data_IF_375755631575
#
_entry.id   IF_375755631575
#
_cell.length_a   1.000
_cell.length_b   1.000
_cell.length_c   1.000
_cell.angle_alpha   90.00
_cell.angle_beta   90.00
_cell.angle_gamma   90.00
#
_symmetry.space_group_name_H-M   'P 1'
#
loop_
_entity.id
_entity.type
_entity.pdbx_description
1 polymer ?
#
# COMPACT_ATOMS: atom_id res chain seq x y z
N UNK A 1 -48.89 32.01 -26.92
CA UNK A 1 -47.75 31.81 -26.53
C UNK A 1 -47.75 30.11 -26.64
N UNK A 2 -47.21 29.49 -27.16
CA UNK A 2 -46.97 27.84 -27.05
C UNK A 2 -46.10 27.71 -26.48
N UNK A 3 -46.43 26.65 -24.82
CA UNK A 3 -45.23 26.66 -24.11
C UNK A 3 -44.51 24.70 -24.57
N UNK A 4 -43.29 25.03 -25.14
CA UNK A 4 -42.29 24.04 -25.57
C UNK A 4 -42.67 23.28 -24.23
N UNK A 5 -43.11 22.16 -24.42
CA UNK A 5 -42.54 20.83 -23.36
C UNK A 5 -41.11 20.21 -23.88
N UNK A 6 -39.93 20.63 -22.95
CA UNK A 6 -39.30 20.07 -23.27
C UNK A 6 -39.87 18.39 -23.05
N UNK A 7 -39.67 17.53 -24.02
CA UNK A 7 -39.46 16.09 -23.83
C UNK A 7 -38.16 15.45 -22.93
N UNK A 8 -38.10 15.69 -21.24
CA UNK A 8 -37.58 15.08 -20.69
C UNK A 8 -36.96 13.56 -20.90
N UNK A 9 -36.42 13.08 -21.41
CA UNK A 9 -36.33 11.20 -21.92
C UNK A 9 -35.20 10.76 -20.80
N UNK A 10 -36.06 10.47 -19.81
CA UNK A 10 -35.76 10.02 -18.26
C UNK A 10 -35.26 8.41 -19.09
N UNK A 11 -33.89 8.18 -19.24
CA UNK A 11 -33.22 7.00 -19.15
C UNK A 11 -34.16 5.81 -18.05
N UNK A 12 -34.62 4.52 -18.31
CA UNK A 12 -34.12 3.87 -17.30
C UNK A 12 -33.52 3.77 -16.01
N UNK A 13 -33.39 3.42 -15.18
CA UNK A 13 -31.79 3.46 -13.93
C UNK A 13 -31.18 2.55 -14.69
N UNK A 14 -31.34 1.36 -14.79
CA UNK A 14 -30.79 -0.17 -15.22
C UNK A 14 -29.96 0.60 -16.96
N UNK A 15 -30.77 0.50 -17.74
CA UNK A 15 -30.19 1.13 -19.16
C UNK A 15 -29.00 2.19 -19.10
N UNK A 16 -29.35 3.17 -18.09
CA UNK A 16 -28.48 4.14 -17.84
C UNK A 16 -27.33 3.87 -17.35
N UNK A 17 -27.31 2.86 -15.88
CA UNK A 17 -26.59 2.29 -15.52
C UNK A 17 -25.35 1.39 -15.97
N UNK A 18 -25.87 0.57 -16.82
CA UNK A 18 -25.45 -0.06 -18.21
C UNK A 18 -24.53 0.99 -18.86
N UNK A 19 -25.17 1.97 -19.74
CA UNK A 19 -24.23 2.92 -20.62
C UNK A 19 -23.36 3.34 -19.52
N UNK A 20 -23.26 4.14 -18.28
CA UNK A 20 -22.30 4.54 -17.51
C UNK A 20 -20.92 3.13 -17.56
N UNK A 21 -21.47 2.20 -17.16
CA UNK A 21 -20.22 1.46 -16.53
C UNK A 21 -19.50 1.10 -18.46
N UNK A 22 -20.47 0.67 -19.52
CA UNK A 22 -19.57 0.36 -21.01
C UNK A 22 -18.94 2.01 -21.25
N UNK A 23 -19.16 3.01 -20.82
CA UNK A 23 -18.38 4.39 -20.79
C UNK A 23 -17.33 4.68 -20.15
N UNK A 24 -17.41 4.25 -18.58
CA UNK A 24 -16.14 3.78 -17.95
C UNK A 24 -15.29 2.87 -18.46
N UNK A 25 -15.71 1.63 -19.02
CA UNK A 25 -14.84 0.73 -19.61
C UNK A 25 -13.84 1.23 -20.83
N UNK A 26 -14.84 2.01 -21.71
CA UNK A 26 -14.09 2.37 -23.01
C UNK A 26 -12.97 3.32 -22.38
N UNK A 27 -13.20 4.42 -21.79
CA UNK A 27 -12.17 5.25 -21.22
C UNK A 27 -11.39 4.72 -20.27
N UNK A 28 -11.24 3.86 -19.04
CA UNK A 28 -10.13 2.92 -18.90
C UNK A 28 -9.85 2.20 -19.85
N UNK A 29 -10.11 1.80 -20.82
CA UNK A 29 -9.33 0.64 -22.05
C UNK A 29 -8.14 2.46 -22.94
N UNK A 30 -8.80 3.26 -22.91
CA UNK A 30 -8.46 4.09 -23.74
C UNK A 30 -7.23 4.84 -22.78
N UNK A 31 -6.94 4.97 -20.98
CA UNK A 31 -6.15 5.30 -20.13
C UNK A 31 -5.00 4.09 -20.39
N UNK A 32 -5.50 2.63 -20.44
CA UNK A 32 -4.88 1.71 -20.42
C UNK A 32 -3.92 1.94 -22.16
N UNK A 33 -4.57 1.97 -22.99
CA UNK A 33 -4.02 1.73 -24.56
C UNK A 33 -3.05 2.95 -24.09
N UNK A 34 -2.88 4.66 -24.12
CA UNK A 34 -2.09 5.72 -24.30
C UNK A 34 -1.07 5.59 -23.39
N UNK A 35 -1.28 5.46 -22.00
CA UNK A 35 -0.48 5.68 -20.56
C UNK A 35 -0.28 4.61 -20.04
N UNK A 36 -0.90 3.32 -20.13
CA UNK A 36 -0.40 1.81 -19.30
C UNK A 36 0.44 1.44 -19.88
N UNK A 37 0.16 0.55 -21.49
CA UNK A 37 0.37 -0.79 -22.26
C UNK A 37 2.10 -0.53 -22.42
N UNK A 38 2.55 0.45 -22.63
CA UNK A 38 4.20 1.12 -22.83
C UNK A 38 4.50 0.09 -21.83
N UNK A 39 4.41 0.55 -20.73
CA UNK A 39 5.30 0.36 -19.50
C UNK A 39 4.70 -0.60 -18.92
N UNK A 40 4.40 -1.24 -17.62
CA UNK A 40 3.72 -2.47 -17.31
C UNK A 40 5.12 -3.46 -17.48
N UNK A 41 6.75 -3.26 -16.73
CA UNK A 41 7.71 -3.70 -17.03
C UNK A 41 7.77 -4.97 -15.76
N UNK A 42 7.48 -4.45 -14.25
CA UNK A 42 6.96 -5.00 -13.46
C UNK A 42 5.95 -6.11 -13.59
N UNK A 43 5.28 -6.20 -14.22
CA UNK A 43 4.08 -7.13 -14.62
C UNK A 43 4.75 -8.30 -15.54
N UNK A 44 5.55 -7.87 -16.63
CA UNK A 44 6.57 -8.69 -17.47
C UNK A 44 7.57 -9.27 -16.52
N UNK A 45 8.41 -8.99 -15.72
CA UNK A 45 8.80 -9.32 -14.54
C UNK A 45 8.03 -10.60 -13.89
N UNK A 46 7.01 -10.45 -13.55
CA UNK A 46 5.95 -11.69 -12.79
C UNK A 46 5.25 -13.10 -14.18
N UNK A 47 5.21 -11.95 -15.10
CA UNK A 47 4.55 -13.36 -16.27
C UNK A 47 6.12 -13.94 -16.74
N UNK A 48 6.55 -13.56 -17.02
CA UNK A 48 7.83 -14.19 -17.26
C UNK A 48 8.51 -15.29 -16.06
N UNK A 49 8.24 -14.26 -14.58
CA UNK A 49 8.88 -15.67 -13.61
C UNK A 49 7.48 -16.64 -13.86
N UNK A 50 6.24 -16.15 -13.74
CA UNK A 50 5.14 -17.64 -13.89
C UNK A 50 5.22 -18.72 -15.15
N UNK A 51 6.12 -18.08 -15.93
CA UNK A 51 6.10 -19.20 -17.23
C UNK A 51 7.57 -19.63 -17.36
N UNK A 52 8.53 -19.24 -15.95
CA UNK A 52 9.96 -20.18 -15.68
C UNK A 52 9.58 -21.17 -14.87
N UNK A 53 8.28 -21.00 -13.86
CA UNK A 53 7.96 -21.75 -12.71
C UNK A 53 7.32 -22.51 -13.21
N UNK A 54 6.48 -22.75 -14.39
CA UNK A 54 5.70 -23.92 -14.42
C UNK A 54 6.97 -25.06 -15.49
N UNK A 55 7.76 -24.19 -16.52
CA UNK A 55 8.70 -25.00 -16.99
C UNK A 55 9.73 -25.68 -16.16
N UNK A 56 9.82 -25.60 -15.29
CA UNK A 56 10.79 -25.97 -14.18
C UNK A 56 12.25 -25.30 -14.30
N UNK A 57 12.53 -24.06 -15.28
CA UNK A 57 13.61 -23.00 -15.63
C UNK A 57 14.13 -22.06 -14.07
N UNK A 58 15.08 -22.24 -14.51
CA UNK A 58 15.99 -21.21 -13.44
C UNK A 58 15.16 -19.98 -13.68
N UNK A 59 14.71 -19.76 -12.65
CA UNK A 59 13.71 -18.74 -12.07
C UNK A 59 14.51 -17.21 -12.08
N UNK A 60 15.24 -16.94 -10.98
CA UNK A 60 16.47 -16.23 -10.43
C UNK A 60 17.66 -15.93 -11.94
N UNK A 61 17.64 -15.39 -12.42
CA UNK A 61 18.95 -15.20 -13.49
C UNK A 61 19.37 -14.07 -13.52
N UNK A 62 20.68 -13.71 -13.40
CA UNK A 62 21.66 -12.73 -13.27
C UNK A 62 21.76 -12.29 -14.48
N UNK A 63 21.68 -12.51 -15.72
CA UNK A 63 21.38 -11.95 -16.94
C UNK A 63 19.84 -11.51 -17.35
N UNK A 64 18.93 -11.04 -16.46
CA UNK A 64 18.10 -10.47 -16.21
C UNK A 64 18.04 -9.13 -15.95
N UNK A 65 19.56 -8.67 -15.43
CA UNK A 65 19.96 -7.33 -14.80
C UNK A 65 18.79 -6.53 -14.28
N UNK A 66 18.59 -5.73 -14.37
CA UNK A 66 17.45 -4.73 -13.58
C UNK A 66 16.23 -5.10 -14.03
N UNK A 67 15.97 -6.27 -14.14
CA UNK A 67 14.22 -6.80 -13.95
C UNK A 67 14.20 -8.16 -14.13
N UNK A 68 15.64 -8.57 -13.43
CA UNK A 68 15.50 -9.83 -12.55
C UNK A 68 14.52 -10.11 -11.64
N UNK A 69 13.87 -11.37 -11.63
CA UNK A 69 12.62 -11.89 -10.98
C UNK A 69 13.03 -11.59 -8.95
N UNK A 70 12.52 -10.66 -8.22
CA UNK A 70 12.90 -10.38 -6.65
C UNK A 70 12.41 -11.41 -6.09
N UNK A 71 10.58 -11.16 -6.09
CA UNK A 71 10.05 -12.10 -5.64
C UNK A 71 9.79 -13.77 -4.89
N UNK A 72 9.09 -14.36 -3.98
CA UNK A 72 9.38 -15.66 -3.71
C UNK A 72 8.83 -16.57 -4.92
N UNK A 73 9.40 -18.06 -4.56
CA UNK A 73 8.94 -18.35 -5.97
C UNK A 73 7.07 -18.72 -5.57
N UNK A 74 7.05 -19.07 -4.86
CA UNK A 74 5.26 -18.91 -4.60
C UNK A 74 4.76 -17.76 -5.25
N UNK A 75 4.83 -16.57 -5.44
CA UNK A 75 4.60 -15.78 -6.30
C UNK A 75 4.59 -15.69 -7.65
N UNK A 76 5.63 -16.19 -8.07
CA UNK A 76 5.65 -16.88 -9.30
C UNK A 76 4.55 -17.81 -10.10
N UNK A 77 3.92 -18.36 -8.91
CA UNK A 77 3.06 -19.90 -9.32
C UNK A 77 1.71 -18.93 -9.17
N UNK A 78 1.68 -17.25 -8.49
CA UNK A 78 0.12 -17.01 -8.81
C UNK A 78 0.43 -16.69 -10.07
N UNK A 79 1.12 -15.71 -10.31
CA UNK A 79 1.03 -15.11 -11.89
C UNK A 79 1.41 -16.08 -12.99
N UNK A 80 1.37 -17.31 -12.93
CA UNK A 80 1.74 -18.11 -13.30
C UNK A 80 0.23 -19.01 -14.50
N UNK A 81 -1.10 -18.26 -13.83
CA UNK A 81 -2.37 -17.91 -14.52
C UNK A 81 -2.31 -17.36 -15.72
N UNK A 82 -1.73 -15.88 -15.30
CA UNK A 82 -1.62 -14.72 -16.58
C UNK A 82 -0.84 -15.78 -17.44
N UNK A 83 -0.09 -16.29 -17.37
CA UNK A 83 0.56 -17.04 -18.32
C UNK A 83 0.11 -18.11 -19.58
N UNK A 84 -1.41 -18.52 -19.03
CA UNK A 84 -2.38 -19.08 -19.78
C UNK A 84 -2.97 -18.53 -21.09
N UNK A 85 -3.03 -17.24 -21.29
CA UNK A 85 -3.36 -16.05 -21.55
C UNK A 85 -2.12 -15.42 -23.02
N UNK A 86 -2.87 -14.79 -23.89
CA UNK A 86 -1.53 -14.11 -24.81
C UNK A 86 -0.88 -12.85 -23.59
N UNK A 87 0.05 -12.27 -23.89
CA UNK A 87 0.95 -11.28 -23.09
C UNK A 87 0.09 -10.01 -22.74
N UNK A 88 -0.05 -9.64 -23.91
CA UNK A 88 -1.30 -8.40 -23.97
C UNK A 88 -2.23 -8.38 -23.48
N UNK A 89 -3.31 -9.51 -23.38
CA UNK A 89 -4.36 -9.71 -22.42
C UNK A 89 -3.82 -9.38 -21.06
N UNK A 90 -3.14 -10.51 -20.54
CA UNK A 90 -2.51 -10.83 -19.64
C UNK A 90 -2.29 -9.11 -18.95
N UNK A 91 -1.63 -8.36 -19.41
CA UNK A 91 -1.50 -7.20 -18.91
C UNK A 91 -2.50 -6.44 -18.62
N UNK A 92 -3.56 -6.12 -19.79
CA UNK A 92 -4.58 -5.60 -19.68
C UNK A 92 -5.48 -6.03 -18.35
N UNK A 93 -5.66 -7.75 -17.86
CA UNK A 93 -6.60 -8.01 -17.24
C UNK A 93 -6.02 -7.66 -15.85
N UNK A 94 -4.73 -7.91 -15.89
CA UNK A 94 -3.75 -6.94 -14.90
C UNK A 94 -3.86 -5.69 -13.88
N UNK A 95 -3.76 -4.82 -15.11
CA UNK A 95 -4.42 -3.40 -14.84
C UNK A 95 -5.65 -2.90 -14.53
N UNK A 96 -6.77 -3.88 -15.23
CA UNK A 96 -8.14 -3.68 -14.46
C UNK A 96 -8.38 -4.52 -13.25
N UNK A 97 -7.87 -5.31 -13.02
CA UNK A 97 -7.20 -6.31 -11.41
C UNK A 97 -6.86 -5.15 -10.40
N UNK A 98 -5.77 -4.39 -10.65
CA UNK A 98 -5.43 -3.32 -9.77
C UNK A 98 -6.19 -1.89 -9.61
N UNK A 99 -6.80 -1.76 -10.52
CA UNK A 99 -7.84 -0.63 -10.51
C UNK A 99 -9.25 -1.30 -9.53
N UNK A 100 -9.65 -2.66 -9.71
CA UNK A 100 -10.38 -3.12 -9.14
C UNK A 100 -9.88 -3.23 -7.49
N UNK A 101 -8.65 -3.92 -7.02
CA UNK A 101 -8.40 -4.04 -6.02
C UNK A 101 -8.06 -2.41 -4.94
N UNK A 102 -7.63 -1.72 -6.07
CA UNK A 102 -7.29 -0.25 -5.52
C UNK A 102 -8.87 0.55 -5.06
N UNK A 103 -9.96 0.27 -5.54
CA UNK A 103 -11.43 1.08 -5.78
C UNK A 103 -11.93 0.03 -3.80
N UNK A 104 -11.93 -1.61 -3.88
CA UNK A 104 -11.80 -2.11 -2.99
C UNK A 104 -11.02 -1.98 -1.66
N UNK A 105 -10.20 -1.84 -1.81
CA UNK A 105 -9.26 -1.05 -0.84
C UNK A 105 -9.80 0.26 -0.29
N UNK A 106 -9.80 1.18 -0.68
CA UNK A 106 -10.49 2.74 -0.35
C UNK A 106 -12.10 2.29 0.17
N UNK A 107 -12.63 2.00 -0.35
CA UNK A 107 -13.83 1.44 0.04
C UNK A 107 -14.07 0.90 1.27
N UNK A 108 -13.37 0.02 1.73
CA UNK A 108 -13.27 -0.96 2.69
C UNK A 108 -12.01 -0.59 3.78
N UNK A 109 -11.52 0.41 3.61
CA UNK A 109 -11.20 1.03 4.34
C UNK A 109 -11.50 2.35 4.97
N UNK A 110 -12.58 2.94 4.03
CA UNK A 110 -13.75 3.58 4.71
C UNK A 110 -14.52 2.78 5.78
N UNK A 111 -15.04 1.97 5.15
CA UNK A 111 -16.65 0.57 5.74
C UNK A 111 -15.99 0.82 6.92
N UNK A 112 -14.39 0.26 7.15
CA UNK A 112 -13.92 0.00 9.00
C UNK A 112 -13.58 0.67 9.80
N UNK A 113 -13.97 2.03 9.40
CA UNK A 113 -13.62 3.14 10.42
C UNK A 113 -14.42 3.38 11.35
N UNK A 114 -14.10 3.89 12.61
CA UNK A 114 -14.78 3.45 13.86
C UNK A 114 -16.43 4.41 14.01
N UNK A 115 -16.45 5.56 13.32
CA UNK A 115 -17.43 6.34 13.03
C UNK A 115 -17.21 7.14 12.14
N UNK A 116 -18.51 7.49 11.24
CA UNK A 116 -18.49 8.35 9.91
C UNK A 116 -18.92 9.52 10.16
N UNK A 117 -17.67 10.59 9.72
CA UNK A 117 -17.97 12.03 10.58
C UNK A 117 -18.13 12.36 8.91
N UNK A 118 -18.03 12.15 7.66
CA UNK A 118 -17.99 12.67 6.74
C UNK A 118 -18.49 11.99 5.77
N UNK A 119 -19.38 12.09 4.58
CA UNK A 119 -19.67 11.43 3.47
C UNK A 119 -18.61 10.86 2.68
N UNK A 120 -19.17 9.46 2.22
CA UNK A 120 -18.07 8.52 2.10
C UNK A 120 -17.66 8.77 1.06
N UNK A 121 -18.29 9.50 0.10
CA UNK A 121 -17.71 9.75 -1.58
C UNK A 121 -17.15 10.69 -1.45
N UNK A 122 -16.87 11.55 -0.48
CA UNK A 122 -16.00 12.93 -0.14
C UNK A 122 -15.27 12.52 0.25
N UNK A 123 -14.64 11.21 1.50
CA UNK A 123 -13.46 11.02 2.06
C UNK A 123 -12.97 10.29 0.99
N UNK A 124 -13.55 9.20 0.19
CA UNK A 124 -13.22 8.65 -1.11
C UNK A 124 -12.12 9.25 -2.47
N UNK A 125 -13.19 10.45 -2.75
CA UNK A 125 -12.59 11.39 -3.51
C UNK A 125 -11.22 12.01 -2.82
N UNK A 126 -11.53 12.09 -2.04
CA UNK A 126 -9.96 13.28 -1.27
C UNK A 126 -8.62 12.13 -0.65
N UNK A 127 -9.37 11.31 -0.72
CA UNK A 127 -7.78 10.65 -0.52
C UNK A 127 -7.38 10.31 -1.68
N UNK A 128 -8.48 9.38 -2.81
CA UNK A 128 -7.81 9.53 -4.48
C UNK A 128 -6.92 10.34 -4.82
N UNK A 129 -7.59 11.48 -4.67
CA UNK A 129 -6.45 12.77 -4.78
C UNK A 129 -5.47 13.02 -4.40
N UNK A 130 -5.28 12.86 -2.71
CA UNK A 130 -4.21 12.82 -1.90
C UNK A 130 -3.15 11.71 -2.47
N UNK A 131 -3.30 10.67 -2.81
CA UNK A 131 -2.71 9.43 -3.42
C UNK A 131 -2.11 9.61 -4.41
N UNK A 132 -3.31 10.16 -5.53
CA UNK A 132 -3.30 9.51 -7.04
C UNK A 132 -2.18 9.11 -7.64
N UNK A 133 -0.59 10.12 -7.63
CA UNK A 133 0.14 10.21 -8.10
C UNK A 133 1.28 8.59 -7.65
N UNK A 134 0.86 8.29 -6.33
CA UNK A 134 1.49 6.72 -6.06
C UNK A 134 0.81 5.49 -6.69
N UNK A 135 -0.59 5.78 -6.91
CA UNK A 135 -1.57 5.12 -7.52
C UNK A 135 -1.61 4.95 -9.11
N UNK A 136 -0.90 6.00 -9.54
CA UNK A 136 -0.59 6.09 -11.33
C UNK A 136 0.66 5.10 -11.26
N UNK A 137 1.66 5.77 -10.75
CA UNK A 137 2.93 5.28 -10.93
C UNK A 137 2.86 3.44 -10.83
N UNK A 138 2.28 3.33 -9.37
CA UNK A 138 1.89 1.69 -9.39
C UNK A 138 1.33 0.79 -10.37
N UNK A 139 0.22 1.72 -10.95
CA UNK A 139 -0.26 0.73 -12.15
C UNK A 139 0.51 1.17 -13.53
N UNK A 140 1.14 2.23 -14.07
CA UNK A 140 2.21 2.59 -14.84
C UNK A 140 3.12 1.13 -14.72
N UNK A 141 3.78 0.71 -14.01
CA UNK A 141 4.59 0.14 -13.69
C UNK A 141 3.92 -1.44 -13.87
N UNK A 142 2.66 -1.55 -12.95
CA UNK A 142 2.27 -3.06 -13.09
C UNK A 142 2.95 -3.66 -12.10
N UNK A 143 3.21 -3.47 -10.92
CA UNK A 143 3.07 -3.43 -9.46
C UNK A 143 2.35 -3.84 -8.80
N UNK A 144 2.47 -4.99 -7.77
CA UNK A 144 2.27 -5.72 -7.35
C UNK A 144 1.84 -5.03 -5.54
N UNK A 145 1.77 -3.89 -5.11
CA UNK A 145 1.67 -3.36 -3.98
C UNK A 145 0.19 -2.85 -3.55
N UNK A 146 -0.71 -2.42 -4.67
CA UNK A 146 -1.85 -2.53 -5.14
C UNK A 146 -2.61 -3.76 -4.30
N UNK A 147 -2.08 -4.47 -4.82
CA UNK A 147 -2.87 -5.57 -4.40
C UNK A 147 -2.19 -6.83 -2.95
N UNK A 148 -0.94 -6.14 -2.58
CA UNK A 148 -0.15 -6.46 -1.01
C UNK A 148 -1.05 -5.59 -0.15
N UNK A 149 -1.48 -4.19 -0.50
CA UNK A 149 -2.92 -3.75 0.20
C UNK A 149 -4.13 -3.69 0.60
N UNK A 150 -4.38 -4.06 -0.57
CA UNK A 150 -5.62 -5.11 -0.99
C UNK A 150 -5.84 -6.41 0.10
N UNK A 151 -5.15 -7.24 0.15
CA UNK A 151 -4.83 -8.22 1.52
C UNK A 151 -4.59 -7.67 2.54
N UNK A 152 -3.58 -6.72 2.72
CA UNK A 152 -3.51 -6.41 4.24
C UNK A 152 -5.03 -5.74 4.82
N UNK A 153 -5.65 -4.75 4.22
CA UNK A 153 -6.80 -3.99 4.74
C UNK A 153 -7.80 -5.38 4.60
N UNK A 154 -7.81 -6.57 4.18
CA UNK A 154 -8.83 -7.84 4.11
C UNK A 154 -8.32 -8.45 5.44
N UNK A 155 -7.24 -8.85 5.53
CA UNK A 155 -6.50 -9.30 6.89
C UNK A 155 -7.13 -8.18 7.95
N UNK A 156 -6.91 -6.76 7.96
CA UNK A 156 -7.01 -5.76 9.22
C UNK A 156 -9.22 -6.20 9.52
N UNK A 157 -10.17 -6.58 7.80
CA UNK A 157 -11.40 -6.18 8.50
C UNK A 157 -11.71 -7.79 8.96
N UNK A 158 -10.78 -9.24 8.52
CA UNK A 158 -10.98 -9.64 9.32
C UNK A 158 -10.56 -10.09 10.73
N UNK A 159 -9.38 -9.14 11.42
CA UNK A 159 -9.17 -9.26 12.71
C UNK A 159 -10.18 -8.13 13.09
N UNK A 160 -10.86 -7.70 12.80
CA UNK A 160 -11.42 -6.95 13.71
C UNK A 160 -12.89 -7.29 13.70
N UNK A 161 -13.23 -8.63 12.91
CA UNK A 161 -14.50 -9.67 13.14
C UNK A 161 -13.80 -10.41 14.15
N UNK A 162 -12.58 -10.19 14.46
CA UNK A 162 -12.24 -11.75 15.20
C UNK A 162 -11.88 -13.16 14.84
N UNK A 163 -11.96 -12.93 13.18
CA UNK A 163 -11.46 -14.23 12.68
C UNK A 163 -10.34 -14.19 12.29
N UNK A 164 -9.76 -14.89 12.90
CA UNK A 164 -8.18 -15.03 12.76
C UNK A 164 -7.48 -15.81 12.24
N UNK A 165 -8.31 -16.56 11.74
CA UNK A 165 -8.05 -17.75 10.68
C UNK A 165 -7.60 -17.16 9.72
N UNK A 166 -8.91 -16.40 8.87
CA UNK A 166 -8.76 -15.78 7.52
C UNK A 166 -7.96 -14.39 7.43
N UNK A 167 -7.89 -13.75 8.38
CA UNK A 167 -6.67 -12.87 8.56
C UNK A 167 -5.41 -13.07 8.51
N UNK A 168 -5.26 -14.31 8.82
CA UNK A 168 -3.76 -14.99 8.89
C UNK A 168 -3.54 -15.35 7.50
N UNK A 169 -4.37 -16.19 6.50
CA UNK A 169 -4.50 -16.68 5.07
C UNK A 169 -4.05 -15.30 4.58
N UNK A 170 -5.25 -14.04 4.69
CA UNK A 170 -4.28 -12.67 4.07
C UNK A 170 -2.99 -12.40 4.11
N UNK A 171 -3.18 -12.35 5.70
CA UNK A 171 -1.50 -11.66 6.14
C UNK A 171 -0.33 -12.62 5.28
N UNK A 172 -0.18 -13.96 5.46
CA UNK A 172 0.26 -15.11 5.07
C UNK A 172 0.91 -14.72 3.63
N UNK A 173 -0.58 -14.71 3.06
CA UNK A 173 -0.67 -14.26 1.58
C UNK A 173 0.14 -13.07 0.94
N UNK A 174 -0.23 -11.94 1.25
CA UNK A 174 0.57 -10.92 1.72
C UNK A 174 2.42 -11.16 1.40
N UNK A 175 2.67 -11.65 2.60
CA UNK A 175 4.15 -12.01 2.69
C UNK A 175 4.98 -12.99 1.41
N UNK A 176 4.38 -13.69 0.64
CA UNK A 176 4.53 -14.21 -0.46
C UNK A 176 4.89 -13.25 -1.33
N UNK A 177 4.08 -12.25 -1.36
CA UNK A 177 4.86 -11.57 -2.75
C UNK A 177 5.84 -10.54 -2.02
N UNK A 178 5.50 -10.07 -0.76
CA UNK A 178 6.48 -9.12 -0.03
C UNK A 178 6.64 -8.86 1.24
N UNK A 179 7.70 -9.08 2.08
CA UNK A 179 7.53 -9.26 3.61
C UNK A 179 7.14 -7.51 4.14
N UNK A 180 6.32 -6.77 3.77
CA UNK A 180 6.14 -5.70 4.25
C UNK A 180 4.79 -5.69 4.98
N UNK A 181 4.13 -6.63 5.51
CA UNK A 181 3.19 -6.95 6.39
C UNK A 181 4.04 -7.87 7.71
N UNK A 182 5.79 -7.94 7.89
CA UNK A 182 5.88 -8.54 8.80
C UNK A 182 5.77 -6.83 9.79
N UNK A 183 5.44 -5.85 9.27
CA UNK A 183 5.48 -4.38 10.13
C UNK A 183 4.20 -4.84 11.06
N UNK A 184 3.19 -5.67 11.03
CA UNK A 184 2.43 -5.84 11.97
C UNK A 184 2.30 -7.06 12.49
N UNK A 185 3.70 -7.49 13.14
CA UNK A 185 3.84 -9.16 13.58
C UNK A 185 4.00 -8.68 15.13
N UNK A 186 4.90 -7.24 15.08
CA UNK A 186 5.07 -7.04 16.59
C UNK A 186 3.69 -6.58 17.43
N UNK A 187 3.08 -6.26 17.09
CA UNK A 187 1.57 -5.94 16.82
C UNK A 187 0.91 -7.06 17.41
N UNK A 188 0.71 -8.13 16.39
CA UNK A 188 -0.38 -9.00 17.06
C UNK A 188 0.25 -9.49 18.11
N UNK A 189 1.81 -9.80 17.88
CA UNK A 189 2.05 -10.68 19.56
C UNK A 189 1.75 -9.89 20.46
N UNK A 190 1.88 -8.49 20.98
CA UNK A 190 1.25 -7.94 21.83
C UNK A 190 -0.05 -7.81 22.48
N UNK A 191 -1.34 -8.16 21.04
CA UNK A 191 -2.63 -8.49 21.13
C UNK A 191 -2.87 -9.77 21.36
N UNK A 192 -1.93 -10.51 21.42
CA UNK A 192 -1.87 -12.12 21.82
C UNK A 192 -2.75 -12.72 20.95
N UNK A 193 -2.64 -12.15 19.11
CA UNK A 193 -3.52 -13.06 18.01
C UNK A 193 -2.53 -13.95 17.55
N UNK A 194 -2.42 -14.78 17.95
CA UNK A 194 -1.46 -16.22 18.25
C UNK A 194 -2.02 -16.90 16.56
N UNK A 195 -3.45 -17.27 16.82
CA UNK A 195 -4.08 -17.92 15.87
C UNK A 195 -4.11 -17.20 14.56
N UNK A 196 -4.13 -15.67 14.49
CA UNK A 196 -3.93 -15.10 12.97
C UNK A 196 -2.25 -15.10 12.66
N UNK A 197 -1.43 -15.43 13.36
CA UNK A 197 -0.01 -15.75 13.48
C UNK A 197 0.28 -16.64 13.05
N UNK A 198 -0.42 -17.78 13.53
CA UNK A 198 -0.31 -19.51 13.39
C UNK A 198 -0.54 -19.53 11.74
N UNK A 199 -1.89 -18.99 11.64
CA UNK A 199 -2.27 -19.20 9.81
C UNK A 199 -1.46 -18.52 9.20
N UNK A 200 -1.14 -17.37 9.43
CA UNK A 200 -0.25 -16.27 8.40
C UNK A 200 1.31 -17.54 8.06
N UNK A 201 1.95 -18.11 9.17
CA UNK A 201 2.76 -18.48 8.83
C UNK A 201 3.00 -19.78 8.09
N UNK A 202 1.54 -20.64 8.48
CA UNK A 202 1.37 -21.75 7.92
C UNK A 202 0.83 -21.64 6.20
N UNK A 203 0.41 -20.50 5.64
CA UNK A 203 0.09 -19.73 4.27
C UNK A 203 1.42 -19.35 3.76
N UNK A 204 2.30 -19.22 4.20
CA UNK A 204 3.95 -18.93 4.39
C UNK A 204 4.52 -20.09 3.49
N UNK A 205 4.65 -21.13 4.59
CA UNK A 205 4.98 -22.86 4.26
C UNK A 205 4.51 -23.18 3.54
N UNK A 206 2.99 -23.29 3.71
CA UNK A 206 2.37 -24.02 2.18
C UNK A 206 2.95 -23.23 1.17
N UNK A 207 3.30 -21.82 0.65
CA UNK A 207 3.77 -21.03 -0.07
C UNK A 207 4.93 -21.31 -0.81
N UNK A 208 6.13 -21.58 0.22
CA UNK A 208 7.51 -22.13 0.07
C UNK A 208 7.37 -23.62 -0.46
N UNK A 209 6.75 -24.37 -0.04
CA UNK A 209 6.47 -25.91 -0.51
C UNK A 209 5.95 -26.41 -1.82
N UNK A 210 4.84 -24.91 -2.01
CA UNK A 210 4.60 -25.58 -3.59
C UNK A 210 4.94 -25.59 -4.39
N UNK A 211 6.28 -24.86 -4.88
CA UNK A 211 6.77 -25.39 -5.94
C UNK A 211 7.77 -26.51 -5.88
N UNK A 212 7.67 -27.31 -5.10
CA UNK A 212 7.73 -28.62 -4.96
C UNK A 212 7.58 -29.52 -5.97
N UNK A 213 6.47 -28.81 -6.72
CA UNK A 213 5.50 -29.55 -7.55
C UNK A 213 6.23 -29.52 -9.23
N UNK A 214 7.06 -28.37 -9.08
CA UNK A 214 7.99 -27.70 -10.51
C UNK A 214 9.10 -28.40 -10.30
N UNK A 215 10.04 -28.30 -9.49
CA UNK A 215 11.11 -28.34 -8.86
C UNK A 215 11.61 -29.39 -8.50
N UNK A 216 10.67 -30.23 -7.75
CA UNK A 216 10.88 -31.58 -6.94
C UNK A 216 11.95 -31.18 -5.58
N UNK A 217 12.30 -31.74 -4.68
CA UNK A 217 12.36 -31.16 -3.21
C UNK A 217 13.91 -30.74 -3.43
N UNK A 218 14.97 -31.53 -3.80
CA UNK A 218 16.29 -30.40 -4.04
C UNK A 218 16.11 -29.74 -4.52
N UNK A 219 15.39 -29.48 -5.78
CA UNK A 219 15.50 -28.62 -7.43
C UNK A 219 14.60 -27.18 -6.37
N UNK A 220 13.08 -27.65 -5.16
CA UNK A 220 12.78 -25.98 -4.41
C UNK A 220 13.70 -25.79 -3.12
N UNK A 221 14.80 -26.57 -2.93
CA UNK A 221 15.57 -25.89 -2.06
C UNK A 221 16.69 -25.32 -3.05
N UNK A 222 17.34 -25.30 -4.28
CA UNK A 222 18.15 -24.53 -4.60
C UNK A 222 17.42 -23.68 -5.33
N UNK A 223 15.78 -23.14 -5.27
CA UNK A 223 15.39 -21.96 -6.06
C UNK A 223 15.53 -20.70 -4.67
N UNK A 224 14.69 -21.64 -3.35
CA UNK A 224 15.17 -21.49 -2.27
C UNK A 224 16.30 -20.19 -2.28
N UNK A 225 17.23 -21.00 -2.07
CA UNK A 225 18.78 -20.43 -1.94
C UNK A 225 18.76 -19.20 -2.98
N UNK A 226 18.60 -19.74 -4.58
CA UNK A 226 18.99 -18.59 -5.26
C UNK A 226 18.13 -17.19 -5.50
N UNK A 227 16.99 -17.52 -4.25
CA UNK A 227 16.06 -16.35 -4.26
C UNK A 227 16.66 -15.48 -2.37
N UNK A 228 17.15 -16.02 -1.77
CA UNK A 228 18.02 -15.54 -0.89
C UNK A 228 18.69 -14.91 -1.50
N UNK A 229 19.94 -15.29 -2.04
CA UNK A 229 20.89 -14.81 -2.89
C UNK A 229 20.80 -13.46 -3.70
N UNK A 230 19.57 -13.72 -4.59
CA UNK A 230 19.67 -12.54 -5.18
C UNK A 230 19.08 -11.31 -4.36
N UNK A 231 18.30 -11.98 -3.09
CA UNK A 231 17.85 -10.55 -2.47
C UNK A 231 18.82 -9.63 -1.71
N UNK A 232 20.22 -10.66 -1.44
CA UNK A 232 21.36 -10.34 -0.61
C UNK A 232 22.28 -9.13 -1.91
N UNK A 233 22.36 -9.44 -2.96
CA UNK A 233 23.03 -8.98 -3.78
C UNK A 233 22.31 -7.78 -4.67
N UNK A 234 21.00 -7.57 -4.77
CA UNK A 234 20.65 -6.65 -5.15
C UNK A 234 20.13 -5.51 -4.63
N UNK A 235 19.98 -5.80 -3.15
CA UNK A 235 19.33 -4.78 -2.18
C UNK A 235 20.18 -3.46 -2.09
N UNK A 236 21.53 -4.18 -1.19
CA UNK A 236 22.34 -3.11 -1.05
C UNK A 236 22.96 -1.62 -1.91
N UNK A 237 22.88 -2.59 -3.09
CA UNK A 237 23.47 -1.25 -4.18
C UNK A 237 21.89 -0.73 -4.64
N UNK A 238 20.56 -0.58 -4.35
CA UNK A 238 19.81 0.25 -4.42
C UNK A 238 19.38 0.82 -3.23
N UNK A 239 19.87 1.08 -1.64
CA UNK A 239 19.45 1.82 -0.64
C UNK A 239 19.91 3.52 -0.48
N UNK A 240 21.01 3.29 -1.49
CA UNK A 240 21.65 5.29 -2.15
C UNK A 240 20.49 5.47 -2.87
N UNK A 241 20.22 4.92 -3.63
CA UNK A 241 19.69 5.56 -4.84
C UNK A 241 18.57 6.34 -4.68
N UNK A 242 18.69 7.59 -5.63
CA UNK A 242 17.68 8.40 -5.59
C UNK A 242 16.48 8.71 -5.02
N UNK A 243 16.01 7.58 -5.89
CA UNK A 243 14.40 7.23 -5.67
C UNK A 243 14.12 6.58 -4.64
N UNK A 244 14.90 6.40 -3.71
CA UNK A 244 14.38 5.64 -2.48
C UNK A 244 14.27 6.67 -1.08
N UNK A 245 12.61 6.87 -0.72
CA UNK A 245 11.83 7.42 0.04
C UNK A 245 12.08 6.75 1.52
N UNK A 246 12.78 5.89 1.72
CA UNK A 246 12.62 5.48 2.94
C UNK A 246 13.28 6.53 4.16
N UNK A 247 13.21 5.79 5.27
CA UNK A 247 13.45 7.31 6.42
C UNK A 247 15.66 7.09 6.63
N UNK A 248 15.79 5.70 6.13
CA UNK A 248 17.08 5.34 5.90
C UNK A 248 17.88 6.55 4.49
N UNK A 249 16.95 5.98 3.59
CA UNK A 249 17.40 7.27 2.32
C UNK A 249 17.58 8.33 2.87
N UNK A 250 16.43 8.84 3.20
CA UNK A 250 16.63 10.29 4.04
C UNK A 250 17.63 11.06 4.93
N UNK A 251 18.20 9.93 5.69
CA UNK A 251 19.22 10.49 6.65
C UNK A 251 20.51 10.55 5.84
N UNK A 252 20.45 9.27 5.27
CA UNK A 252 21.90 9.00 4.20
C UNK A 252 22.17 10.54 3.02
N UNK A 253 20.90 11.11 3.22
CA UNK A 253 21.24 11.89 1.65
C UNK A 253 21.38 13.51 2.11
N UNK A 254 21.08 13.70 3.32
CA UNK A 254 21.50 15.15 4.71
C UNK A 254 22.43 14.60 5.45
N UNK A 255 23.30 13.86 5.39
CA UNK A 255 24.72 13.80 6.27
C UNK A 255 25.35 13.49 5.47
N UNK A 256 26.73 14.16 5.48
CA UNK A 256 27.93 14.01 4.59
C UNK A 256 28.24 12.21 4.15
N UNK A 257 28.59 12.33 3.18
CA UNK A 257 28.44 11.05 2.64
C UNK A 257 29.88 10.12 3.78
N UNK A 258 30.75 10.67 4.50
CA UNK A 258 31.80 10.03 5.00
C UNK A 258 31.08 10.02 6.46
N UNK A 259 30.09 9.87 6.78
CA UNK A 259 28.69 9.84 7.73
C UNK A 259 28.00 8.91 8.03
N UNK A 260 28.15 8.12 7.86
CA UNK A 260 27.34 7.25 6.99
C UNK A 260 26.96 6.02 8.37
N UNK A 261 27.56 6.19 9.71
CA UNK A 261 27.09 5.50 10.70
C UNK A 261 26.16 6.51 11.28
N UNK A 262 26.10 8.09 11.41
CA UNK A 262 25.52 9.42 11.94
C UNK A 262 24.08 9.03 11.33
N UNK A 263 23.60 8.69 10.28
CA UNK A 263 22.63 8.05 8.96
C UNK A 263 21.94 6.86 10.08
N UNK A 264 22.57 5.93 10.32
CA UNK A 264 21.89 4.72 11.23
C UNK A 264 21.56 4.97 12.51
N UNK A 265 22.75 6.07 13.63
CA UNK A 265 22.28 6.76 14.52
C UNK A 265 20.82 7.18 14.25
N UNK A 266 20.95 8.19 13.65
CA UNK A 266 19.33 8.96 13.74
C UNK A 266 18.26 8.33 13.17
N UNK A 267 18.58 7.05 12.19
CA UNK A 267 17.20 5.82 11.88
C UNK A 267 16.96 5.21 13.34
N UNK A 268 18.05 4.42 14.13
CA UNK A 268 17.69 3.60 15.32
C UNK A 268 16.80 4.57 16.66
N UNK A 269 17.44 6.07 16.49
CA UNK A 269 16.86 7.35 17.19
C UNK A 269 15.25 7.35 16.93
N UNK A 270 14.91 7.81 15.43
CA UNK A 270 13.72 7.78 15.45
C UNK A 270 13.03 7.02 15.37
N UNK A 271 13.21 5.50 14.84
CA UNK A 271 12.80 4.66 15.20
C UNK A 271 12.46 3.88 16.68
N UNK A 272 13.28 4.34 17.34
CA UNK A 272 12.92 3.72 19.15
C UNK A 272 11.80 4.91 19.03
N UNK A 273 11.86 6.32 19.27
CA UNK A 273 11.22 7.34 19.07
C UNK A 273 9.54 6.97 18.38
N UNK A 274 9.28 6.60 17.53
CA UNK A 274 8.20 6.02 16.47
C UNK A 274 7.66 4.97 17.62
N UNK A 275 8.44 4.02 17.43
CA UNK A 275 7.90 2.74 18.50
C UNK A 275 7.43 2.81 20.30
N UNK A 276 8.14 4.44 20.59
CA UNK A 276 7.79 4.46 21.98
C UNK A 276 6.22 5.14 22.02
N UNK A 277 6.13 6.13 20.51
CA UNK A 277 5.18 6.73 20.32
C UNK A 277 3.99 5.93 20.02
N UNK A 278 4.15 4.94 19.57
CA UNK A 278 3.17 3.92 19.17
C UNK A 278 2.90 2.87 20.26
N UNK A 279 3.74 2.31 21.61
CA UNK A 279 3.32 1.79 22.51
C UNK A 279 2.72 2.58 23.35
N UNK A 280 3.34 3.96 23.80
CA UNK A 280 2.35 5.12 24.60
C UNK A 280 0.98 5.36 23.87
N UNK A 281 0.61 5.51 22.54
CA UNK A 281 -0.63 5.33 21.96
C UNK A 281 -1.77 4.23 22.46
N UNK A 282 -1.07 3.07 22.32
CA UNK A 282 -1.38 2.07 22.56
C UNK A 282 -1.74 1.98 24.27
N UNK A 283 -1.12 2.31 25.66
CA UNK A 283 -1.44 2.06 26.67
C UNK A 283 -2.70 3.20 26.77
N UNK A 284 -2.12 4.46 26.44
CA UNK A 284 -3.05 5.36 26.89
C UNK A 284 -5.01 5.02 26.55
N UNK A 285 -4.53 4.55 25.44
CA UNK A 285 -6.18 3.79 24.69
C UNK A 285 -6.85 3.12 25.62
N UNK A 286 -5.95 2.40 26.67
CA UNK A 286 -6.96 1.47 27.47
C UNK A 286 -8.01 2.18 28.66
N UNK A 287 -7.63 3.18 28.29
CA UNK A 287 -8.48 4.10 29.35
C UNK A 287 -9.62 5.22 28.98
N UNK A 288 -10.21 5.25 27.52
CA UNK A 288 -11.07 5.77 27.13
C UNK A 288 -11.76 5.13 25.97
N UNK A 289 -12.76 5.41 26.36
CA UNK A 289 -14.11 4.50 25.33
C UNK A 289 -13.90 4.81 24.13
N UNK A 290 -13.21 4.27 23.19
CA UNK A 290 -12.93 4.88 21.88
C UNK A 290 -13.40 3.29 20.83
N UNK A 291 -14.49 3.49 20.44
CA UNK A 291 -14.92 2.52 19.71
C UNK A 291 -13.83 2.02 18.32
N UNK A 292 -13.51 0.97 18.72
CA UNK A 292 -12.54 -0.19 17.95
C UNK A 292 -10.80 0.88 17.65
N UNK A 293 -10.09 1.14 18.22
CA UNK A 293 -9.09 2.12 18.46
C UNK A 293 -7.76 1.25 17.37
N UNK A 294 -7.92 0.37 17.03
CA UNK A 294 -7.13 -0.88 16.56
C UNK A 294 -6.69 -0.21 14.80
N UNK A 295 -8.09 0.23 14.36
CA UNK A 295 -8.23 0.92 13.18
C UNK A 295 -7.28 2.15 12.93
N UNK A 296 -7.37 2.95 13.92
CA UNK A 296 -5.92 4.15 14.56
C UNK A 296 -4.89 3.27 14.53
N UNK A 297 -4.70 2.50 15.18
CA UNK A 297 -3.28 1.70 15.12
C UNK A 297 -2.69 0.92 14.69
N UNK A 298 -3.76 -0.18 13.57
CA UNK A 298 -3.36 -0.12 12.11
C UNK A 298 -3.30 0.78 11.16
N UNK A 299 -3.50 2.03 11.14
CA UNK A 299 -3.27 3.33 10.33
C UNK A 299 -1.68 3.81 10.53
N UNK A 300 -1.60 3.98 11.98
CA UNK A 300 -0.45 4.26 12.06
C UNK A 300 1.37 3.09 11.51
N UNK A 301 0.85 1.66 11.54
CA UNK A 301 1.70 0.86 11.07
C UNK A 301 1.76 0.80 9.74
N UNK A 302 0.34 1.24 9.27
CA UNK A 302 0.63 1.06 7.35
C UNK A 302 1.92 2.29 7.13
N UNK A 303 1.79 3.53 7.93
CA UNK A 303 2.66 4.21 7.42
C UNK A 303 4.35 4.14 7.78
N UNK A 304 4.96 2.96 9.07
CA UNK A 304 5.96 2.43 9.03
C UNK A 304 6.64 1.62 7.78
N UNK A 305 5.54 1.02 7.13
CA UNK A 305 5.80 0.20 6.03
C UNK A 305 7.17 1.23 4.84
N UNK A 306 6.13 2.00 4.09
CA UNK A 306 7.30 2.85 3.37
C UNK A 306 8.26 3.53 4.29
N UNK A 307 8.55 3.66 5.39
CA UNK A 307 9.25 4.67 5.84
C UNK A 307 10.68 3.94 6.61
N UNK A 308 10.36 2.54 6.77
CA UNK A 308 11.62 1.55 7.18
C UNK A 308 11.46 0.28 6.61
N UNK A 309 10.91 0.10 4.66
CA UNK A 309 11.72 -0.79 4.33
C UNK A 309 12.75 0.08 3.63
N UNK A 310 13.72 -1.28 3.36
CA UNK A 310 15.18 -0.66 3.25
C UNK A 310 15.18 -0.22 1.96
N UNK A 311 14.34 -0.51 1.34
CA UNK A 311 14.10 0.00 -0.48
C UNK A 311 12.27 0.65 -0.41
N UNK A 312 12.38 1.69 -0.30
CA UNK A 312 11.51 2.41 -0.34
C UNK A 312 10.93 3.38 -1.30
N UNK A 313 10.29 2.62 -2.85
CA UNK A 313 10.02 3.50 -4.01
C UNK A 313 9.09 4.72 -3.50
N UNK A 314 9.40 6.08 -4.00
CA UNK A 314 8.24 6.56 -3.59
C UNK A 314 6.92 6.39 -3.51
N UNK A 315 6.62 5.37 -4.77
CA UNK A 315 5.03 4.56 -4.87
C UNK A 315 4.60 4.14 -3.83
N UNK A 316 5.34 3.40 -3.28
CA UNK A 316 4.86 2.51 -1.66
C UNK A 316 4.28 2.84 -0.85
N UNK A 317 4.34 4.64 -0.28
CA UNK A 317 3.15 5.19 0.10
C UNK A 317 2.18 5.54 -0.33
N UNK A 318 1.60 4.69 -1.24
CA UNK A 318 0.24 4.33 -1.61
C UNK A 318 -0.55 3.25 0.13
N UNK A 319 0.51 2.79 0.71
CA UNK A 319 -0.10 2.02 2.07
C UNK A 319 -0.17 2.79 2.61
N UNK A 320 -0.60 4.38 2.34
CA UNK A 320 -1.36 5.30 3.87
C UNK A 320 -2.47 5.05 3.22
N UNK A 321 -3.28 4.86 2.45
CA UNK A 321 -5.03 4.81 2.17
C UNK A 321 -5.43 4.36 3.29
N UNK A 322 -5.42 3.79 4.33
CA UNK A 322 -6.46 3.53 5.64
C UNK A 322 -6.10 4.76 6.09
N UNK A 323 -4.66 5.33 6.38
CA UNK A 323 -4.06 6.62 6.88
C UNK A 323 -4.66 7.59 6.60
N UNK A 324 -4.83 7.98 5.30
CA UNK A 324 -5.35 9.30 4.62
C UNK A 324 -6.77 9.41 4.75
N UNK A 325 -7.68 7.81 4.39
CA UNK A 325 -9.16 7.59 4.96
C UNK A 325 -9.37 8.17 6.10
N UNK A 326 -8.64 7.95 7.03
CA UNK A 326 -9.10 8.23 8.66
C UNK A 326 -8.39 9.44 8.77
N UNK A 327 -7.60 9.88 8.54
CA UNK A 327 -7.22 11.58 8.92
C UNK A 327 -8.46 12.77 8.36
N UNK A 328 -8.63 12.28 6.52
CA UNK A 328 -9.73 13.15 6.06
C UNK A 328 -11.13 13.09 7.17
N UNK A 329 -11.81 11.92 7.16
CA UNK A 329 -12.56 11.47 8.19
C UNK A 329 -13.00 12.13 8.97
N UNK A 330 -11.47 12.39 10.01
CA UNK A 330 -11.48 13.19 11.77
C UNK A 330 -10.85 14.20 11.54
N UNK A 331 -10.66 15.19 10.28
CA UNK A 331 -10.05 15.96 9.86
C UNK A 331 -10.59 17.56 10.80
N UNK A 332 -11.63 17.54 10.90
CA UNK A 332 -12.81 18.47 11.98
C UNK A 332 -12.58 18.04 13.87
N UNK A 333 -12.12 17.51 14.04
CA UNK A 333 -11.63 17.21 15.43
C UNK A 333 -10.19 17.59 15.84
N UNK A 334 -9.61 18.16 14.38
CA UNK A 334 -8.04 18.99 14.87
C UNK A 334 -8.09 20.49 15.47
N UNK A 335 -8.00 20.82 16.29
CA UNK A 335 -7.80 22.60 16.61
C UNK A 335 -7.64 22.32 15.18
N UNK A 336 -7.72 24.13 14.94
CA UNK A 336 -7.54 25.18 13.91
C UNK A 336 -6.63 24.93 13.60
N UNK A 337 -5.24 25.11 14.26
CA UNK A 337 -4.01 25.15 13.85
C UNK A 337 -3.39 23.93 12.83
N UNK A 338 -3.68 22.64 14.19
CA UNK A 338 -3.16 21.37 13.22
C UNK A 338 -4.20 20.81 12.28
N UNK A 339 -4.91 21.54 12.05
CA UNK A 339 -6.16 21.01 10.72
C UNK A 339 -5.29 21.66 9.70
N UNK A 340 -4.92 22.97 9.59
CA UNK A 340 -4.54 23.72 8.44
C UNK A 340 -3.43 23.31 8.38
N UNK A 341 -2.04 22.93 9.00
CA UNK A 341 -0.87 22.09 9.39
C UNK A 341 -1.36 20.44 8.40
N UNK A 342 -2.08 19.84 9.01
CA UNK A 342 -2.47 18.96 8.09
C UNK A 342 -2.99 18.86 6.80
N UNK A 343 -4.02 19.86 6.68
CA UNK A 343 -4.42 20.14 4.70
C UNK A 343 -2.94 20.54 4.14
N UNK A 344 -2.32 21.92 4.51
CA UNK A 344 -1.16 21.64 3.77
C UNK A 344 -0.26 20.44 3.52
N UNK A 345 0.23 19.83 4.57
CA UNK A 345 0.84 18.13 4.26
C UNK A 345 -0.44 17.36 3.16
N UNK A 346 -1.39 17.32 3.29
CA UNK A 346 -2.28 16.43 2.15
C UNK A 346 -2.33 17.03 1.09
N UNK A 347 -1.83 18.33 0.79
CA UNK A 347 -2.15 19.63 -0.32
C UNK A 347 -0.65 19.63 -0.76
N UNK A 348 0.91 19.11 -0.15
CA UNK A 348 2.08 18.82 -0.45
C UNK A 348 2.52 17.53 -0.88
N UNK A 349 1.55 16.10 0.11
CA UNK A 349 1.64 14.96 -0.47
C UNK A 349 1.07 14.81 -1.77
N UNK A 350 -0.21 15.42 -1.81
CA UNK A 350 -0.45 14.93 -3.47
C UNK A 350 -0.29 16.23 -4.54
N UNK A 351 0.18 16.73 -4.45
CA UNK A 351 0.46 17.80 -5.46
C UNK A 351 2.11 17.92 -5.69
N UNK A 352 2.93 17.26 -4.78
CA UNK A 352 4.82 16.97 -5.40
C UNK A 352 4.35 16.03 -6.27
N UNK A 353 3.96 16.35 -7.68
CA UNK A 353 4.22 15.85 -8.88
C UNK A 353 5.48 17.16 -9.88
N UNK A 354 5.79 15.96 -10.52
CA UNK A 354 6.47 16.88 -11.30
C UNK A 354 5.99 18.16 -12.33
N UNK A 355 4.63 17.87 -13.29
CA UNK A 355 3.98 18.56 -13.83
C UNK A 355 3.54 20.03 -12.85
N UNK A 356 3.33 19.77 -11.80
CA UNK A 356 3.20 20.85 -10.65
C UNK A 356 4.26 21.53 -10.07
N UNK A 357 5.74 20.90 -9.70
CA UNK A 357 6.70 21.08 -9.31
C UNK A 357 7.34 21.82 -9.96
N UNK A 358 7.64 21.68 -11.18
CA UNK A 358 8.80 22.04 -12.04
C UNK A 358 9.87 21.31 -11.95
N UNK A 359 10.76 20.79 -12.68
CA UNK A 359 11.77 20.15 -12.93
C UNK A 359 12.98 20.25 -11.62
N UNK A 360 13.40 21.44 -11.46
CA UNK A 360 14.23 21.45 -9.97
C UNK A 360 13.76 21.61 -8.98
N UNK A 361 12.28 22.12 -8.97
CA UNK A 361 11.47 21.69 -7.05
C UNK A 361 11.45 20.50 -6.96
N UNK A 362 10.87 19.62 -8.10
CA UNK A 362 10.58 17.96 -7.63
C UNK A 362 11.86 17.00 -7.75
N UNK A 363 13.34 17.36 -8.12
CA UNK A 363 14.33 17.15 -7.65
C UNK A 363 14.90 17.35 -6.65
N UNK A 364 14.30 18.71 -6.10
CA UNK A 364 14.69 18.91 -4.54
C UNK A 364 14.06 18.30 -3.69
N UNK A 365 12.77 17.64 -3.86
CA UNK A 365 11.42 17.06 -3.42
C UNK A 365 12.13 15.58 -3.24
N UNK A 366 11.91 14.73 -4.23
CA UNK A 366 12.67 13.62 -4.44
C UNK A 366 14.42 13.48 -4.24
N UNK A 367 15.07 14.25 -4.32
CA UNK A 367 16.30 13.95 -4.15
C UNK A 367 16.91 13.66 -2.74
N UNK A 368 16.26 15.06 -1.87
CA UNK A 368 15.99 15.06 -0.32
C UNK A 368 15.39 13.75 0.32
N UNK A 369 14.15 13.26 -0.42
CA UNK A 369 13.37 11.91 0.37
C UNK A 369 12.22 12.92 0.96
N UNK A 370 11.90 14.30 0.94
CA UNK A 370 11.26 15.05 1.58
C UNK A 370 9.49 14.74 1.68
N UNK A 371 9.03 13.49 1.32
CA UNK A 371 7.65 13.00 1.63
C UNK A 371 7.97 12.18 2.94
N UNK A 372 9.35 11.67 3.36
CA UNK A 372 9.52 11.07 4.72
C UNK A 372 8.87 12.08 5.79
N UNK A 373 9.21 14.05 5.35
CA UNK A 373 8.69 15.27 6.36
C UNK A 373 6.94 14.73 6.77
N UNK A 374 6.56 14.50 5.25
CA UNK A 374 5.28 14.69 5.70
C UNK A 374 4.43 13.47 6.08
N UNK A 375 5.05 12.09 6.16
CA UNK A 375 4.60 11.52 6.90
C UNK A 375 4.83 10.91 8.43
N UNK A 376 6.29 11.69 8.91
CA UNK A 376 6.33 12.36 10.09
C UNK A 376 5.24 13.03 11.06
N UNK A 377 5.33 13.64 9.52
CA UNK A 377 3.50 14.99 10.35
C UNK A 377 2.18 14.17 10.05
N UNK A 378 2.41 13.26 9.22
CA UNK A 378 0.87 12.31 9.38
C UNK A 378 0.71 11.54 10.53
N UNK A 379 2.23 10.95 11.23
CA UNK A 379 2.46 9.66 12.49
C UNK A 379 1.77 11.10 13.12
N UNK A 380 2.85 11.95 13.61
CA UNK A 380 2.49 13.16 14.43
C UNK A 380 1.17 13.01 14.77
N UNK A 381 -0.23 13.69 13.60
CA UNK A 381 -1.33 13.74 13.91
C UNK A 381 -2.35 12.74 14.27
N UNK A 382 -1.71 11.40 13.68
CA UNK A 382 -2.65 10.01 14.62
C UNK A 382 -2.16 10.36 15.54
N UNK A 383 -0.77 9.96 16.63
CA UNK A 383 -0.58 10.33 17.56
C UNK A 383 -1.32 11.21 18.59
N UNK A 384 -1.60 12.43 17.90
CA UNK A 384 -2.60 13.52 18.56
C UNK A 384 -3.84 13.16 18.45
N UNK A 385 -4.74 12.41 17.59
CA UNK A 385 -5.83 12.23 17.75
C UNK A 385 -6.15 11.51 19.09
N UNK A 386 -5.21 10.00 19.07
CA UNK A 386 -5.58 9.02 19.74
C UNK A 386 -4.88 9.74 21.12
N UNK A 387 -3.83 10.50 21.37
CA UNK A 387 -3.79 11.39 23.22
C UNK A 387 -4.99 11.96 23.44
N UNK A 388 -5.42 12.95 22.52
CA UNK A 388 -5.78 14.19 22.79
C UNK A 388 -7.84 14.05 22.17
N UNK A 389 -8.13 13.44 21.51
CA UNK A 389 -9.38 13.13 21.08
C UNK A 389 -10.07 12.00 21.38
N UNK A 390 -11.18 12.39 22.15
CA UNK A 390 -12.70 11.72 22.50
C UNK A 390 -13.12 11.16 20.88
N UNK A 391 -12.66 10.14 20.00
CA UNK A 391 -13.55 9.56 18.93
C UNK A 391 -14.83 8.83 19.75
N UNK A 392 -15.38 9.17 20.57
CA UNK A 392 -17.07 8.56 20.76
C UNK A 392 -18.05 8.86 19.77
N UNK A 393 -18.78 7.62 20.04
CA UNK A 393 -19.80 7.88 18.92
C UNK A 393 -20.77 9.41 19.50
N UNK A 394 -21.14 10.14 18.71
CA UNK A 394 -22.46 10.90 18.76
C UNK A 394 -23.59 9.91 19.53
N UNK A 395 -23.78 10.70 20.83
CA UNK A 395 -24.97 10.12 21.29
C UNK A 395 -26.21 10.44 20.39
N UNK A 396 -27.38 9.83 19.93
CA UNK A 396 -28.39 9.48 19.08
C UNK A 396 -29.48 10.95 19.77
N UNK A 397 -28.85 11.66 20.60
CA UNK A 397 -29.51 12.52 21.05
C UNK A 397 -29.07 14.01 19.96
N UNK A 398 -28.77 13.78 19.57
CA UNK A 398 -28.27 15.04 18.20
C UNK A 398 -28.67 15.33 17.20
N UNK A 399 -29.71 14.64 16.86
CA UNK A 399 -30.08 14.25 15.61
C UNK A 399 -31.89 14.92 15.85
#
# INVERSE_FOLDING_TARGET
MAKREFLTFRMPSKTRNILLLILAFLFLSLVYQYFVKKDMTDFGVCYQGGQRIVKGETLYRATDGHLQYKYSPASALVFSVFTLIPYDVAKFIWYLSELVFLFLSLVISYDILPSKQKKKGLVLILSFLVLVKFFGREIELGQVNIFIFFLLIMMIKASLRKNDLKGGLFFGFSLIFKPYGLVFLPYFILKKRFKLIASGLGTVLVGLILPVIFYGLSGNIAVLKAWQKTLSQSTPGLIDHYDNASIFAFFLKIVPDESRELAIIFVICSGLLIAFSFLWMMILGKKENIDKPEVLEYSFLFVLIPLFSPLAWYYNYLYSILTVVFLINYIDKFPKALKYVLIANLIVIGGSLREVLRKDAFRFYTGYSLVVISYLIVLFHLFYLRVRIKLGSKSESDL
#
